data_IF_687240851871
#
_entry.id   IF_687240851871
#
_cell.length_a   1.000
_cell.length_b   1.000
_cell.length_c   1.000
_cell.angle_alpha   90.00
_cell.angle_beta   90.00
_cell.angle_gamma   90.00
#
_symmetry.space_group_name_H-M   'P 1'
#
loop_
_entity.id
_entity.type
_entity.pdbx_description
1 polymer ?
2 non-polymer ?
3 non-polymer ?
4 non-polymer ?
5 non-polymer ?
6 water ?
#
# COMPACT_ATOMS: atom_id res chain seq x y z
N UNK A 6 -15.03 -3.18 -27.94
CA UNK A 6 -15.80 -1.98 -27.54
C UNK A 6 -14.97 -1.04 -26.65
N UNK A 7 -15.50 0.17 -26.37
CA UNK A 7 -14.77 1.12 -25.53
C UNK A 7 -14.53 0.59 -24.14
N UNK A 8 -13.43 1.03 -23.53
CA UNK A 8 -13.06 0.59 -22.20
C UNK A 8 -12.44 1.73 -21.41
N UNK A 9 -12.58 1.68 -20.08
CA UNK A 9 -12.00 2.74 -19.24
C UNK A 9 -10.53 2.43 -19.06
N UNK A 10 -10.17 1.18 -19.33
CA UNK A 10 -8.79 0.72 -19.16
C UNK A 10 -8.04 0.46 -20.45
N UNK A 11 -6.71 0.41 -20.32
CA UNK A 11 -5.82 0.09 -21.41
C UNK A 11 -4.77 -0.82 -20.81
N UNK A 12 -4.67 -2.05 -21.33
CA UNK A 12 -3.72 -3.04 -20.83
C UNK A 12 -2.35 -2.86 -21.47
N UNK A 13 -1.31 -3.28 -20.76
CA UNK A 13 0.05 -3.21 -21.28
C UNK A 13 0.79 -4.49 -20.89
N UNK A 14 1.78 -4.86 -21.68
CA UNK A 14 2.63 -5.99 -21.33
C UNK A 14 3.88 -5.24 -20.90
N UNK A 15 4.86 -5.92 -20.32
CA UNK A 15 6.04 -5.19 -19.85
C UNK A 15 6.82 -4.47 -20.95
N UNK A 16 6.84 -5.05 -22.14
CA UNK A 16 7.55 -4.45 -23.27
C UNK A 16 6.96 -3.07 -23.59
N UNK A 17 5.64 -3.00 -23.68
CA UNK A 17 4.96 -1.75 -23.99
C UNK A 17 5.07 -0.73 -22.87
N UNK A 18 5.00 -1.20 -21.62
CA UNK A 18 5.08 -0.29 -20.50
C UNK A 18 6.45 0.29 -20.22
N UNK A 19 7.51 -0.49 -20.44
CA UNK A 19 8.85 0.03 -20.16
C UNK A 19 9.28 1.16 -21.10
N UNK A 20 8.70 1.17 -22.29
CA UNK A 20 9.03 2.21 -23.27
C UNK A 20 8.50 3.58 -22.85
N UNK A 21 7.55 3.59 -21.93
CA UNK A 21 6.98 4.84 -21.44
C UNK A 21 7.85 5.45 -20.35
N UNK A 22 9.00 4.84 -20.11
CA UNK A 22 9.92 5.33 -19.09
C UNK A 22 10.54 6.65 -19.51
N UNK A 23 10.87 6.74 -20.79
CA UNK A 23 11.49 7.94 -21.34
C UNK A 23 12.85 8.19 -20.72
N UNK A 24 13.07 9.43 -20.30
CA UNK A 24 14.34 9.82 -19.72
C UNK A 24 14.42 9.65 -18.22
N UNK A 25 13.34 9.15 -17.62
CA UNK A 25 13.32 8.98 -16.17
C UNK A 25 14.60 8.35 -15.66
N UNK A 26 15.36 9.11 -14.86
CA UNK A 26 16.63 8.65 -14.29
C UNK A 26 16.42 7.73 -13.09
N UNK A 27 17.23 6.67 -13.02
CA UNK A 27 17.18 5.71 -11.92
C UNK A 27 18.01 6.19 -10.73
N UNK A 28 17.34 6.52 -9.63
CA UNK A 28 18.06 7.00 -8.45
C UNK A 28 18.01 6.02 -7.31
N UNK A 29 18.27 4.75 -7.58
CA UNK A 29 18.22 3.76 -6.51
C UNK A 29 19.32 2.70 -6.67
N UNK A 30 20.10 2.49 -5.61
CA UNK A 30 21.18 1.49 -5.65
C UNK A 30 20.62 0.10 -5.45
N UNK A 31 21.44 -0.91 -5.70
CA UNK A 31 21.00 -2.28 -5.52
C UNK A 31 20.85 -2.54 -4.03
N UNK A 32 21.73 -1.92 -3.24
CA UNK A 32 21.70 -2.08 -1.80
C UNK A 32 20.54 -1.33 -1.14
N UNK A 33 20.12 -0.23 -1.76
CA UNK A 33 19.00 0.55 -1.23
C UNK A 33 17.71 -0.22 -1.45
N UNK A 34 17.63 -0.87 -2.60
CA UNK A 34 16.48 -1.65 -2.97
C UNK A 34 16.24 -2.84 -2.03
N UNK A 35 17.30 -3.48 -1.57
CA UNK A 35 17.14 -4.63 -0.69
C UNK A 35 16.61 -4.27 0.68
N UNK A 36 17.02 -3.12 1.20
CA UNK A 36 16.54 -2.71 2.51
C UNK A 36 15.12 -2.23 2.38
N UNK A 37 14.57 -2.40 1.19
CA UNK A 37 13.22 -1.95 0.92
C UNK A 37 12.30 -3.12 0.61
N UNK A 38 12.86 -4.25 0.20
CA UNK A 38 12.02 -5.39 -0.13
C UNK A 38 11.85 -6.39 0.99
N UNK A 39 10.67 -7.01 1.01
CA UNK A 39 10.35 -7.99 2.04
C UNK A 39 10.72 -9.41 1.70
N UNK A 40 10.74 -10.24 2.73
CA UNK A 40 11.09 -11.64 2.60
C UNK A 40 10.23 -12.31 1.54
N UNK A 41 10.87 -13.03 0.63
CA UNK A 41 10.14 -13.70 -0.43
C UNK A 41 10.08 -12.93 -1.73
N UNK A 42 10.02 -11.61 -1.62
CA UNK A 42 9.95 -10.75 -2.80
C UNK A 42 11.12 -10.89 -3.77
N UNK A 43 10.84 -10.78 -5.06
CA UNK A 43 11.86 -10.95 -6.09
C UNK A 43 12.15 -9.68 -6.89
N UNK A 44 11.67 -8.55 -6.41
CA UNK A 44 11.87 -7.29 -7.11
C UNK A 44 13.34 -6.89 -7.22
N UNK A 45 13.79 -6.59 -8.44
CA UNK A 45 15.18 -6.17 -8.66
C UNK A 45 15.20 -4.83 -9.41
N UNK A 46 16.40 -4.31 -9.68
CA UNK A 46 16.52 -3.03 -10.37
C UNK A 46 15.94 -3.04 -11.78
N UNK A 47 15.94 -4.18 -12.43
CA UNK A 47 15.38 -4.23 -13.77
C UNK A 47 13.90 -3.86 -13.67
N UNK A 48 13.19 -4.51 -12.74
CA UNK A 48 11.77 -4.24 -12.54
C UNK A 48 11.53 -2.78 -12.14
N UNK A 49 12.44 -2.22 -11.36
CA UNK A 49 12.32 -0.82 -10.96
C UNK A 49 12.57 0.10 -12.16
N UNK A 50 13.25 -0.43 -13.18
CA UNK A 50 13.54 0.36 -14.38
C UNK A 50 12.41 0.27 -15.40
N UNK A 51 11.96 -0.95 -15.66
CA UNK A 51 10.91 -1.19 -16.64
C UNK A 51 9.49 -1.02 -16.13
N UNK A 52 9.31 -0.91 -14.82
CA UNK A 52 7.97 -0.78 -14.26
C UNK A 52 7.77 0.42 -13.35
N UNK A 53 8.59 0.54 -12.32
CA UNK A 53 8.41 1.63 -11.40
C UNK A 53 8.83 3.02 -11.94
N UNK A 54 9.67 3.05 -12.96
CA UNK A 54 10.09 4.35 -13.48
C UNK A 54 9.02 4.99 -14.34
N UNK A 55 8.32 4.22 -15.17
CA UNK A 55 7.24 4.79 -15.99
C UNK A 55 6.16 5.28 -15.02
N UNK A 56 5.89 4.45 -14.02
CA UNK A 56 4.91 4.76 -12.98
C UNK A 56 5.23 6.05 -12.26
N UNK A 57 6.49 6.26 -11.96
CA UNK A 57 6.88 7.47 -11.27
C UNK A 57 6.72 8.66 -12.19
N UNK A 58 6.93 8.44 -13.49
CA UNK A 58 6.80 9.52 -14.46
C UNK A 58 5.33 9.88 -14.56
N UNK A 59 4.50 8.89 -14.85
CA UNK A 59 3.06 9.10 -14.95
C UNK A 59 2.57 9.83 -13.71
N UNK A 60 3.06 9.44 -12.54
CA UNK A 60 2.62 10.09 -11.31
C UNK A 60 3.01 11.55 -11.27
N UNK A 61 4.23 11.87 -11.69
CA UNK A 61 4.65 13.26 -11.65
C UNK A 61 3.89 14.14 -12.63
N UNK A 62 3.48 13.57 -13.76
CA UNK A 62 2.72 14.34 -14.73
C UNK A 62 1.39 14.76 -14.11
N UNK A 63 0.81 13.86 -13.33
CA UNK A 63 -0.48 14.10 -12.70
C UNK A 63 -0.46 14.92 -11.42
N UNK A 64 0.70 15.03 -10.77
CA UNK A 64 0.75 15.82 -9.54
C UNK A 64 0.58 17.28 -9.93
N UNK A 65 1.21 17.66 -11.04
CA UNK A 65 1.13 19.02 -11.54
C UNK A 65 -0.31 19.30 -11.97
N UNK A 66 -0.87 18.37 -12.74
CA UNK A 66 -2.25 18.48 -13.23
C UNK A 66 -3.26 18.47 -12.10
N UNK A 67 -3.14 17.50 -11.21
CA UNK A 67 -4.05 17.40 -10.09
C UNK A 67 -4.07 18.74 -9.37
N UNK A 68 -2.94 19.41 -9.37
CA UNK A 68 -2.84 20.72 -8.70
C UNK A 68 -3.68 21.78 -9.40
N UNK A 69 -3.79 21.68 -10.72
CA UNK A 69 -4.55 22.64 -11.50
C UNK A 69 -6.02 22.69 -11.10
N UNK A 70 -6.65 21.55 -10.89
CA UNK A 70 -8.07 21.57 -10.54
C UNK A 70 -8.41 21.89 -9.09
N UNK A 71 -7.42 21.93 -8.21
CA UNK A 71 -7.69 22.32 -6.83
C UNK A 71 -7.58 23.83 -6.84
N UNK A 72 -6.86 24.33 -7.84
CA UNK A 72 -6.65 25.75 -8.00
C UNK A 72 -7.91 26.35 -8.62
N UNK A 73 -8.59 25.58 -9.47
CA UNK A 73 -9.82 26.05 -10.11
C UNK A 73 -10.86 26.34 -9.04
N UNK A 74 -10.97 25.41 -8.11
CA UNK A 74 -11.93 25.54 -7.02
C UNK A 74 -11.52 26.70 -6.09
N UNK A 75 -10.22 27.00 -6.07
CA UNK A 75 -9.72 28.08 -5.23
C UNK A 75 -10.04 29.40 -5.92
N UNK A 76 -9.84 29.42 -7.23
CA UNK A 76 -10.12 30.60 -8.03
C UNK A 76 -11.62 30.88 -7.91
N UNK A 77 -12.43 29.86 -8.15
CA UNK A 77 -13.87 29.99 -8.04
C UNK A 77 -14.29 30.56 -6.67
N UNK A 78 -13.67 30.06 -5.62
CA UNK A 78 -14.01 30.49 -4.27
C UNK A 78 -13.50 31.86 -3.83
N UNK A 79 -12.84 32.56 -4.74
CA UNK A 79 -12.32 33.88 -4.41
C UNK A 79 -11.22 33.79 -3.37
N UNK A 80 -10.37 32.78 -3.52
CA UNK A 80 -9.27 32.57 -2.58
C UNK A 80 -7.90 32.86 -3.16
N UNK A 81 -6.92 33.03 -2.26
CA UNK A 81 -5.52 33.33 -2.61
C UNK A 81 -4.91 32.19 -3.42
N UNK A 82 -3.75 31.73 -2.96
CA UNK A 82 -3.04 30.63 -3.60
C UNK A 82 -1.96 30.10 -2.66
N UNK A 83 -2.31 29.95 -1.37
CA UNK A 83 -1.39 29.47 -0.33
C UNK A 83 0.04 29.10 -0.77
N UNK A 84 1.01 29.40 0.08
CA UNK A 84 2.40 29.10 -0.23
C UNK A 84 2.57 28.00 -1.26
N UNK A 85 3.49 28.17 -2.20
CA UNK A 85 3.71 27.14 -3.23
C UNK A 85 4.25 25.88 -2.52
N UNK A 86 4.18 24.74 -3.20
CA UNK A 86 4.58 23.46 -2.63
C UNK A 86 3.49 23.10 -1.64
N UNK A 87 3.16 24.05 -0.74
CA UNK A 87 2.08 23.86 0.23
C UNK A 87 0.80 23.81 -0.56
N UNK A 88 0.89 23.19 -1.73
CA UNK A 88 -0.25 23.00 -2.59
C UNK A 88 -0.99 21.91 -1.84
N UNK A 89 -1.94 21.28 -2.51
CA UNK A 89 -2.67 20.22 -1.86
C UNK A 89 -1.91 18.91 -2.00
N UNK A 90 -1.66 18.22 -0.87
CA UNK A 90 -0.94 16.95 -0.88
C UNK A 90 -1.57 15.95 -1.84
N UNK A 91 -0.72 15.24 -2.57
CA UNK A 91 -1.16 14.24 -3.51
C UNK A 91 -1.22 12.91 -2.76
N UNK A 92 -2.42 12.34 -2.65
CA UNK A 92 -2.61 11.09 -1.91
C UNK A 92 -2.62 9.87 -2.83
N UNK A 93 -1.78 8.90 -2.52
CA UNK A 93 -1.70 7.69 -3.32
C UNK A 93 -2.07 6.47 -2.49
N UNK A 94 -3.00 5.67 -3.02
CA UNK A 94 -3.42 4.48 -2.32
C UNK A 94 -2.84 3.23 -2.95
N UNK A 95 -2.31 2.34 -2.13
CA UNK A 95 -1.72 1.10 -2.61
C UNK A 95 -2.46 -0.02 -1.89
N UNK A 96 -3.18 -0.83 -2.65
CA UNK A 96 -3.96 -1.90 -2.06
C UNK A 96 -3.57 -3.23 -2.63
N UNK A 97 -4.16 -4.28 -2.05
CA UNK A 97 -3.89 -5.63 -2.50
C UNK A 97 -3.93 -6.59 -1.33
N UNK A 98 -3.79 -7.88 -1.64
CA UNK A 98 -3.83 -8.91 -0.63
C UNK A 98 -2.59 -8.99 0.26
N UNK A 99 -2.76 -9.68 1.37
CA UNK A 99 -1.67 -9.93 2.29
C UNK A 99 -0.69 -10.74 1.47
N UNK A 100 0.60 -10.55 1.68
CA UNK A 100 1.64 -11.31 0.97
C UNK A 100 1.76 -11.15 -0.55
N UNK A 101 1.14 -10.12 -1.13
CA UNK A 101 1.25 -9.98 -2.57
C UNK A 101 2.43 -9.10 -2.97
N UNK A 102 3.07 -8.48 -1.98
CA UNK A 102 4.21 -7.62 -2.24
C UNK A 102 3.88 -6.14 -2.22
N UNK A 103 2.62 -5.79 -1.93
CA UNK A 103 2.22 -4.40 -1.93
C UNK A 103 2.98 -3.47 -0.99
N UNK A 104 3.45 -3.96 0.16
CA UNK A 104 4.18 -3.06 1.05
C UNK A 104 5.54 -2.71 0.48
N UNK A 105 6.12 -3.63 -0.28
CA UNK A 105 7.40 -3.37 -0.91
C UNK A 105 7.13 -2.35 -2.00
N UNK A 106 6.08 -2.61 -2.78
CA UNK A 106 5.69 -1.71 -3.86
C UNK A 106 5.55 -0.30 -3.32
N UNK A 107 4.89 -0.17 -2.18
CA UNK A 107 4.70 1.16 -1.60
C UNK A 107 6.01 1.77 -1.13
N UNK A 108 6.89 0.96 -0.58
CA UNK A 108 8.17 1.47 -0.10
C UNK A 108 9.07 1.89 -1.26
N UNK A 109 9.08 1.07 -2.30
CA UNK A 109 9.90 1.39 -3.45
C UNK A 109 9.42 2.70 -4.03
N UNK A 110 8.09 2.82 -4.18
CA UNK A 110 7.48 4.01 -4.74
C UNK A 110 7.79 5.27 -3.94
N UNK A 111 7.76 5.17 -2.61
CA UNK A 111 8.07 6.33 -1.79
C UNK A 111 9.51 6.73 -2.01
N UNK A 112 10.35 5.73 -2.25
CA UNK A 112 11.77 5.97 -2.46
C UNK A 112 11.97 6.72 -3.77
N UNK A 113 11.40 6.19 -4.84
CA UNK A 113 11.54 6.81 -6.15
C UNK A 113 11.03 8.25 -6.17
N UNK A 114 9.86 8.49 -5.56
CA UNK A 114 9.30 9.83 -5.56
C UNK A 114 10.07 10.80 -4.67
N UNK A 115 10.66 10.29 -3.60
CA UNK A 115 11.40 11.16 -2.71
C UNK A 115 12.65 11.68 -3.39
N UNK A 116 13.13 10.93 -4.39
CA UNK A 116 14.32 11.30 -5.12
C UNK A 116 14.01 12.04 -6.41
N UNK A 117 12.96 12.84 -6.37
CA UNK A 117 12.61 13.60 -7.55
C UNK A 117 13.20 14.98 -7.35
N UNK A 118 13.74 15.55 -8.42
CA UNK A 118 14.36 16.88 -8.36
C UNK A 118 13.86 17.72 -7.20
N UNK A 119 12.75 18.42 -7.40
CA UNK A 119 12.17 19.26 -6.37
C UNK A 119 12.61 18.78 -4.98
N UNK A 120 12.50 17.48 -4.79
CA UNK A 120 12.85 16.79 -3.53
C UNK A 120 11.62 16.80 -2.64
N UNK A 121 10.50 16.31 -3.18
CA UNK A 121 9.22 16.24 -2.47
C UNK A 121 9.32 15.56 -1.11
N UNK A 122 8.53 16.03 -0.16
CA UNK A 122 8.50 15.38 1.13
C UNK A 122 7.48 14.27 0.87
N UNK A 123 7.93 13.02 0.81
CA UNK A 123 7.03 11.90 0.54
C UNK A 123 6.83 10.98 1.74
N UNK A 124 5.65 11.05 2.35
CA UNK A 124 5.34 10.21 3.50
C UNK A 124 4.58 8.95 3.13
N UNK A 125 4.82 7.88 3.90
CA UNK A 125 4.17 6.58 3.70
C UNK A 125 3.54 6.13 5.02
N UNK A 126 2.25 5.79 4.98
CA UNK A 126 1.54 5.32 6.16
C UNK A 126 0.81 4.02 5.84
N UNK A 127 0.98 3.01 6.68
CA UNK A 127 0.30 1.74 6.49
C UNK A 127 -0.93 1.78 7.38
N UNK A 128 -1.99 1.11 6.97
CA UNK A 128 -3.21 1.14 7.75
C UNK A 128 -3.11 0.32 9.01
N UNK A 129 -2.02 -0.43 9.15
CA UNK A 129 -1.80 -1.26 10.33
C UNK A 129 -1.99 -0.43 11.58
N UNK A 130 -1.35 0.73 11.60
CA UNK A 130 -1.46 1.60 12.76
C UNK A 130 -2.90 1.92 13.12
N UNK A 131 -3.82 1.70 12.18
CA UNK A 131 -5.23 2.00 12.42
C UNK A 131 -6.10 0.79 12.78
N UNK A 132 -5.46 -0.30 13.16
CA UNK A 132 -6.21 -1.47 13.59
C UNK A 132 -6.66 -1.19 15.01
N UNK A 133 -7.76 -1.79 15.43
CA UNK A 133 -8.21 -1.59 16.80
C UNK A 133 -7.25 -2.41 17.66
N UNK A 134 -7.04 -1.99 18.92
CA UNK A 134 -6.13 -2.74 19.80
C UNK A 134 -6.68 -4.13 20.00
N UNK A 135 -5.82 -5.10 20.29
CA UNK A 135 -6.29 -6.46 20.50
C UNK A 135 -7.43 -6.52 21.51
N UNK A 136 -7.30 -5.74 22.59
CA UNK A 136 -8.31 -5.72 23.63
C UNK A 136 -9.64 -5.28 23.07
N UNK A 137 -9.62 -4.31 22.19
CA UNK A 137 -10.84 -3.79 21.59
C UNK A 137 -11.39 -4.79 20.56
N UNK A 138 -10.50 -5.51 19.88
CA UNK A 138 -10.95 -6.49 18.92
C UNK A 138 -11.59 -7.64 19.71
N UNK A 139 -10.97 -8.03 20.81
CA UNK A 139 -11.52 -9.09 21.63
C UNK A 139 -12.93 -8.69 22.05
N UNK A 140 -13.09 -7.44 22.44
CA UNK A 140 -14.38 -6.92 22.86
C UNK A 140 -15.43 -7.06 21.75
N UNK A 141 -15.09 -6.64 20.53
CA UNK A 141 -16.01 -6.74 19.40
C UNK A 141 -15.96 -8.12 18.79
N UNK A 142 -15.25 -9.03 19.46
CA UNK A 142 -15.10 -10.40 18.98
C UNK A 142 -14.46 -10.46 17.60
N UNK A 143 -13.43 -9.66 17.38
CA UNK A 143 -12.79 -9.61 16.06
C UNK A 143 -11.34 -10.08 15.98
N UNK A 144 -10.85 -10.79 16.99
CA UNK A 144 -9.47 -11.28 16.96
C UNK A 144 -9.12 -12.21 15.82
N UNK A 145 -10.12 -12.64 15.05
CA UNK A 145 -9.88 -13.54 13.92
C UNK A 145 -10.46 -12.99 12.63
N UNK A 146 -10.63 -11.67 12.62
CA UNK A 146 -11.15 -10.95 11.45
C UNK A 146 -10.22 -9.77 11.27
N UNK A 147 -9.02 -9.92 11.82
CA UNK A 147 -7.98 -8.90 11.73
C UNK A 147 -7.57 -8.74 10.27
N UNK A 148 -7.87 -7.58 9.70
CA UNK A 148 -7.55 -7.34 8.31
C UNK A 148 -8.85 -7.04 7.58
N UNK A 149 -9.96 -7.51 8.14
CA UNK A 149 -11.24 -7.23 7.54
C UNK A 149 -11.54 -5.76 7.81
N UNK A 150 -12.38 -5.14 6.97
CA UNK A 150 -12.71 -3.73 7.15
C UNK A 150 -13.08 -3.35 8.58
N UNK A 151 -13.93 -4.16 9.21
CA UNK A 151 -14.38 -3.88 10.56
C UNK A 151 -13.31 -3.92 11.65
N UNK A 152 -12.12 -4.45 11.36
CA UNK A 152 -11.06 -4.50 12.38
C UNK A 152 -10.25 -3.20 12.38
N UNK A 153 -10.66 -2.23 11.57
CA UNK A 153 -9.96 -0.95 11.51
C UNK A 153 -10.81 0.21 12.03
N UNK A 154 -10.17 1.19 12.65
CA UNK A 154 -10.87 2.38 13.12
C UNK A 154 -10.88 3.27 11.89
N UNK A 155 -11.85 3.02 11.02
CA UNK A 155 -11.95 3.79 9.79
C UNK A 155 -12.28 5.26 9.98
N UNK A 156 -12.88 5.60 11.11
CA UNK A 156 -13.19 7.00 11.40
C UNK A 156 -11.85 7.71 11.56
N UNK A 157 -11.04 7.19 12.49
CA UNK A 157 -9.72 7.75 12.76
C UNK A 157 -8.91 7.84 11.48
N UNK A 158 -8.92 6.76 10.70
CA UNK A 158 -8.18 6.73 9.45
C UNK A 158 -8.58 7.86 8.51
N UNK A 159 -9.89 7.99 8.32
CA UNK A 159 -10.45 9.02 7.45
C UNK A 159 -10.08 10.39 8.00
N UNK A 160 -10.19 10.58 9.31
CA UNK A 160 -9.82 11.86 9.91
C UNK A 160 -8.36 12.19 9.62
N UNK A 161 -7.49 11.18 9.72
CA UNK A 161 -6.07 11.34 9.48
C UNK A 161 -5.77 11.84 8.08
N UNK A 162 -6.25 11.11 7.07
CA UNK A 162 -6.00 11.51 5.69
C UNK A 162 -6.69 12.81 5.36
N UNK A 163 -7.90 13.01 5.87
CA UNK A 163 -8.62 14.24 5.63
C UNK A 163 -7.79 15.39 6.18
N UNK A 164 -7.29 15.21 7.40
CA UNK A 164 -6.47 16.22 8.04
C UNK A 164 -5.26 16.58 7.19
N UNK A 165 -4.54 15.57 6.71
CA UNK A 165 -3.36 15.85 5.90
C UNK A 165 -3.68 16.56 4.59
N UNK A 166 -4.66 16.04 3.86
CA UNK A 166 -5.00 16.63 2.58
C UNK A 166 -5.65 18.01 2.66
N UNK A 167 -6.25 18.33 3.81
CA UNK A 167 -6.90 19.62 3.98
C UNK A 167 -5.87 20.70 4.33
N UNK A 168 -4.60 20.29 4.41
CA UNK A 168 -3.54 21.23 4.71
C UNK A 168 -3.01 21.34 6.13
N UNK A 169 -3.42 20.46 7.04
CA UNK A 169 -2.93 20.51 8.42
C UNK A 169 -1.41 20.55 8.43
N UNK A 170 -0.83 21.08 9.50
CA UNK A 170 0.63 21.16 9.62
C UNK A 170 1.19 19.83 10.07
N UNK A 171 0.43 19.14 10.90
CA UNK A 171 0.84 17.82 11.37
C UNK A 171 -0.37 16.98 11.75
N UNK A 172 -0.28 15.68 11.46
CA UNK A 172 -1.34 14.75 11.76
C UNK A 172 -0.67 13.53 12.36
N UNK A 173 -1.30 12.94 13.37
CA UNK A 173 -0.73 11.76 14.01
C UNK A 173 -1.47 10.47 13.71
N UNK A 174 -0.71 9.38 13.65
CA UNK A 174 -1.27 8.07 13.39
C UNK A 174 -0.73 7.12 14.45
N UNK A 175 -1.56 6.17 14.89
CA UNK A 175 -1.06 5.21 15.90
C UNK A 175 -0.03 4.34 15.22
N UNK A 176 0.64 3.49 15.98
CA UNK A 176 1.66 2.62 15.41
C UNK A 176 1.43 1.18 15.77
N UNK A 177 1.56 0.29 14.81
CA UNK A 177 1.33 -1.13 15.08
C UNK A 177 2.62 -1.93 15.17
N UNK A 178 2.72 -2.79 16.19
CA UNK A 178 3.90 -3.64 16.35
C UNK A 178 3.63 -5.03 15.77
N UNK A 179 4.44 -5.46 14.81
CA UNK A 179 4.24 -6.80 14.24
C UNK A 179 4.86 -7.82 15.18
N UNK A 180 5.84 -7.37 15.95
CA UNK A 180 6.50 -8.23 16.91
C UNK A 180 5.47 -8.64 17.95
N UNK A 181 4.76 -7.65 18.49
CA UNK A 181 3.75 -7.91 19.52
C UNK A 181 2.33 -8.13 19.01
N UNK A 182 2.13 -8.06 17.70
CA UNK A 182 0.81 -8.32 17.13
C UNK A 182 -0.25 -7.36 17.65
N UNK A 183 0.16 -6.21 18.18
CA UNK A 183 -0.81 -5.28 18.72
C UNK A 183 -0.37 -3.82 18.57
N UNK A 184 -1.29 -2.90 18.79
CA UNK A 184 -1.00 -1.48 18.70
C UNK A 184 -0.06 -1.10 19.84
N UNK A 185 0.92 -0.23 19.56
CA UNK A 185 1.88 0.18 20.57
C UNK A 185 1.42 1.37 21.41
N UNK A 186 1.29 1.17 22.73
CA UNK A 186 0.85 2.24 23.63
C UNK A 186 1.74 3.46 23.52
N UNK A 187 1.13 4.63 23.31
CA UNK A 187 1.87 5.88 23.22
C UNK A 187 2.60 6.20 21.93
N UNK A 188 2.77 5.22 21.05
CA UNK A 188 3.47 5.44 19.81
C UNK A 188 2.66 6.23 18.80
N UNK A 189 3.33 7.14 18.09
CA UNK A 189 2.65 7.91 17.06
C UNK A 189 3.57 8.23 15.90
N UNK A 190 3.01 8.18 14.69
CA UNK A 190 3.75 8.50 13.48
C UNK A 190 3.23 9.89 13.16
N UNK A 191 4.11 10.87 13.12
CA UNK A 191 3.68 12.23 12.84
C UNK A 191 3.94 12.59 11.39
N UNK A 192 2.91 13.04 10.69
CA UNK A 192 3.04 13.43 9.29
C UNK A 192 2.84 14.94 9.19
N UNK A 193 3.85 15.61 8.66
CA UNK A 193 3.85 17.07 8.54
C UNK A 193 3.74 17.62 7.12
N UNK A 194 2.52 18.03 6.76
CA UNK A 194 2.25 18.60 5.44
C UNK A 194 3.15 18.07 4.33
N UNK A 195 3.11 16.76 4.07
CA UNK A 195 3.95 16.22 3.00
C UNK A 195 3.45 16.65 1.64
N UNK A 196 4.28 16.49 0.62
CA UNK A 196 3.90 16.86 -0.75
C UNK A 196 3.14 15.67 -1.33
N UNK A 197 3.53 14.48 -0.89
CA UNK A 197 2.89 13.25 -1.33
C UNK A 197 2.73 12.35 -0.13
N UNK A 198 1.58 11.71 -0.03
CA UNK A 198 1.32 10.78 1.05
C UNK A 198 0.83 9.50 0.43
N UNK A 199 1.55 8.42 0.68
CA UNK A 199 1.17 7.11 0.19
C UNK A 199 0.54 6.38 1.36
N UNK A 200 -0.67 5.85 1.15
CA UNK A 200 -1.36 5.11 2.19
C UNK A 200 -1.45 3.69 1.69
N UNK A 201 -0.86 2.77 2.43
CA UNK A 201 -0.86 1.37 2.01
C UNK A 201 -1.65 0.48 2.96
N UNK A 202 -2.50 -0.37 2.41
CA UNK A 202 -3.31 -1.25 3.23
C UNK A 202 -4.17 -2.17 2.40
N UNK A 203 -4.77 -3.17 3.04
CA UNK A 203 -5.63 -4.14 2.39
C UNK A 203 -6.90 -3.58 1.78
N UNK A 204 -7.63 -2.77 2.53
CA UNK A 204 -8.90 -2.25 2.05
C UNK A 204 -8.96 -0.75 1.75
N UNK A 205 -7.82 -0.10 1.59
CA UNK A 205 -7.81 1.32 1.35
C UNK A 205 -8.68 1.76 0.16
N UNK A 206 -8.80 0.92 -0.86
CA UNK A 206 -9.61 1.28 -2.01
C UNK A 206 -11.11 1.08 -1.81
N UNK A 207 -11.49 0.60 -0.64
CA UNK A 207 -12.89 0.35 -0.32
C UNK A 207 -13.79 1.57 -0.45
N UNK A 208 -15.06 1.31 -0.72
CA UNK A 208 -16.05 2.37 -0.89
C UNK A 208 -17.25 2.06 -0.01
N UNK A 209 -18.05 3.08 0.31
CA UNK A 209 -19.20 2.84 1.17
C UNK A 209 -20.23 3.95 1.27
N UNK A 210 -21.17 3.85 2.23
CA UNK A 210 -22.24 4.82 2.46
C UNK A 210 -21.75 6.12 3.05
N UNK A 211 -20.45 6.22 3.31
CA UNK A 211 -19.90 7.45 3.85
C UNK A 211 -18.65 7.77 3.04
N UNK A 212 -18.19 9.01 3.13
CA UNK A 212 -16.99 9.39 2.40
C UNK A 212 -15.84 8.63 3.08
N UNK A 213 -15.01 7.98 2.27
CA UNK A 213 -13.88 7.21 2.80
C UNK A 213 -12.55 7.67 2.20
N UNK A 214 -11.43 7.13 2.68
CA UNK A 214 -10.13 7.54 2.17
C UNK A 214 -9.94 7.27 0.68
N UNK A 215 -10.67 6.29 0.14
CA UNK A 215 -10.54 6.01 -1.28
C UNK A 215 -11.03 7.23 -2.07
N UNK A 216 -11.94 7.98 -1.48
CA UNK A 216 -12.48 9.16 -2.15
C UNK A 216 -11.52 10.33 -2.13
N UNK A 217 -10.40 10.20 -1.43
CA UNK A 217 -9.42 11.29 -1.37
C UNK A 217 -8.17 10.96 -2.15
N UNK A 218 -8.10 9.76 -2.73
CA UNK A 218 -6.94 9.36 -3.50
C UNK A 218 -6.89 10.06 -4.85
N UNK A 219 -5.71 10.58 -5.19
CA UNK A 219 -5.52 11.24 -6.47
C UNK A 219 -5.00 10.17 -7.43
N UNK A 220 -4.44 9.11 -6.85
CA UNK A 220 -3.90 8.01 -7.62
C UNK A 220 -3.86 6.74 -6.76
N UNK A 221 -4.12 5.60 -7.36
CA UNK A 221 -4.11 4.36 -6.60
C UNK A 221 -3.51 3.19 -7.38
N UNK A 222 -2.87 2.29 -6.64
CA UNK A 222 -2.23 1.08 -7.16
C UNK A 222 -2.89 -0.14 -6.52
N UNK A 223 -3.03 -1.20 -7.29
CA UNK A 223 -3.58 -2.46 -6.78
C UNK A 223 -2.63 -3.54 -7.28
N UNK A 224 -1.86 -4.11 -6.37
CA UNK A 224 -0.90 -5.15 -6.73
C UNK A 224 -1.69 -6.44 -6.77
N UNK A 225 -1.76 -7.04 -7.96
CA UNK A 225 -2.55 -8.24 -8.19
C UNK A 225 -1.78 -9.49 -8.64
N UNK A 226 -2.35 -10.64 -8.36
CA UNK A 226 -1.76 -11.93 -8.73
C UNK A 226 -2.90 -12.92 -8.55
N UNK A 227 -2.83 -14.10 -9.17
CA UNK A 227 -3.93 -15.03 -8.97
C UNK A 227 -3.92 -15.65 -7.58
N UNK A 228 -5.10 -15.72 -7.00
CA UNK A 228 -5.29 -16.23 -5.65
C UNK A 228 -4.45 -17.44 -5.27
N UNK A 229 -4.26 -18.38 -6.18
CA UNK A 229 -3.49 -19.58 -5.87
C UNK A 229 -2.02 -19.31 -5.65
N UNK A 230 -1.45 -18.39 -6.42
CA UNK A 230 -0.05 -18.08 -6.26
C UNK A 230 0.19 -17.32 -4.96
N UNK A 231 -0.75 -16.45 -4.61
CA UNK A 231 -0.61 -15.67 -3.37
C UNK A 231 -0.66 -16.58 -2.15
N UNK A 232 -1.51 -17.60 -2.18
CA UNK A 232 -1.58 -18.50 -1.05
C UNK A 232 -0.21 -19.16 -0.92
N UNK A 233 0.35 -19.55 -2.06
CA UNK A 233 1.65 -20.19 -2.08
C UNK A 233 2.69 -19.26 -1.48
N UNK A 234 2.66 -17.98 -1.88
CA UNK A 234 3.61 -17.01 -1.35
C UNK A 234 3.41 -16.82 0.15
N UNK A 235 2.15 -16.78 0.57
CA UNK A 235 1.83 -16.62 1.98
C UNK A 235 2.40 -17.79 2.79
N UNK A 236 2.08 -19.00 2.35
CA UNK A 236 2.54 -20.21 3.03
C UNK A 236 4.05 -20.27 3.06
N UNK A 237 4.67 -20.05 1.90
CA UNK A 237 6.11 -20.09 1.80
C UNK A 237 6.76 -19.12 2.79
N UNK A 238 6.26 -17.90 2.82
CA UNK A 238 6.80 -16.89 3.71
C UNK A 238 6.53 -17.19 5.18
N UNK A 239 5.43 -17.89 5.45
CA UNK A 239 5.08 -18.25 6.81
C UNK A 239 6.18 -19.20 7.27
N UNK A 240 6.53 -20.14 6.41
CA UNK A 240 7.59 -21.09 6.75
C UNK A 240 8.95 -20.42 6.91
N UNK A 241 9.26 -19.48 6.03
CA UNK A 241 10.54 -18.78 6.10
C UNK A 241 10.70 -17.97 7.37
N UNK A 242 9.60 -17.48 7.92
CA UNK A 242 9.65 -16.65 9.11
C UNK A 242 9.97 -17.41 10.38
N UNK A 243 9.88 -18.74 10.31
CA UNK A 243 10.19 -19.54 11.48
C UNK A 243 11.60 -19.22 11.94
N UNK A 244 12.48 -18.88 11.00
CA UNK A 244 13.85 -18.55 11.34
C UNK A 244 14.18 -17.06 11.30
N UNK A 245 13.20 -16.22 11.06
CA UNK A 245 13.45 -14.78 11.08
C UNK A 245 12.59 -14.21 12.21
N UNK A 246 11.41 -13.71 11.89
CA UNK A 246 10.56 -13.10 12.89
C UNK A 246 10.07 -13.99 14.04
N UNK A 247 9.62 -15.20 13.75
CA UNK A 247 9.14 -16.07 14.83
C UNK A 247 10.26 -16.56 15.72
N UNK A 248 11.50 -16.47 15.23
CA UNK A 248 12.65 -16.92 16.00
C UNK A 248 12.86 -16.07 17.24
N UNK A 249 12.37 -14.83 17.19
CA UNK A 249 12.50 -13.90 18.30
C UNK A 249 11.64 -14.38 19.46
N UNK A 250 12.26 -14.61 20.61
CA UNK A 250 11.56 -15.08 21.81
C UNK A 250 10.39 -14.17 22.20
N UNK A 251 10.50 -12.90 21.84
CA UNK A 251 9.48 -11.91 22.20
C UNK A 251 8.32 -11.86 21.19
N UNK A 252 8.43 -12.62 20.12
CA UNK A 252 7.40 -12.65 19.10
C UNK A 252 6.11 -13.30 19.58
N UNK A 253 4.99 -12.65 19.31
CA UNK A 253 3.70 -13.19 19.70
C UNK A 253 3.49 -14.56 19.04
N UNK A 254 4.20 -14.82 17.95
CA UNK A 254 4.05 -16.09 17.26
C UNK A 254 5.28 -16.97 17.38
N UNK A 255 6.01 -16.82 18.48
CA UNK A 255 7.20 -17.61 18.68
C UNK A 255 6.93 -19.13 18.73
N UNK A 256 5.70 -19.53 19.04
CA UNK A 256 5.41 -20.96 19.09
C UNK A 256 5.47 -21.60 17.71
N UNK A 257 5.38 -20.79 16.67
CA UNK A 257 5.43 -21.29 15.31
C UNK A 257 6.83 -21.66 14.87
N UNK A 258 7.84 -21.04 15.48
CA UNK A 258 9.22 -21.29 15.13
C UNK A 258 9.62 -22.76 15.16
N UNK A 259 9.01 -23.51 16.08
CA UNK A 259 9.34 -24.93 16.23
C UNK A 259 8.52 -25.90 15.39
N UNK A 260 7.60 -25.38 14.59
CA UNK A 260 6.78 -26.24 13.75
C UNK A 260 7.62 -26.90 12.68
N UNK A 261 7.17 -28.07 12.24
CA UNK A 261 7.85 -28.79 11.18
C UNK A 261 7.35 -28.18 9.88
N UNK A 262 8.02 -28.44 8.78
CA UNK A 262 7.60 -27.90 7.51
C UNK A 262 6.12 -28.24 7.32
N UNK A 263 5.81 -29.53 7.50
CA UNK A 263 4.45 -30.00 7.34
C UNK A 263 3.49 -29.37 8.36
N UNK A 264 3.91 -29.26 9.61
CA UNK A 264 3.05 -28.65 10.61
C UNK A 264 2.77 -27.19 10.25
N UNK A 265 3.81 -26.48 9.81
CA UNK A 265 3.70 -25.07 9.45
C UNK A 265 2.81 -24.86 8.25
N UNK A 266 2.91 -25.76 7.28
CA UNK A 266 2.08 -25.65 6.08
C UNK A 266 0.61 -25.77 6.45
N UNK A 267 0.30 -26.74 7.30
CA UNK A 267 -1.07 -26.94 7.74
C UNK A 267 -1.58 -25.71 8.46
N UNK A 268 -0.77 -25.16 9.35
CA UNK A 268 -1.15 -23.97 10.08
C UNK A 268 -1.34 -22.77 9.13
N UNK A 269 -0.37 -22.54 8.24
CA UNK A 269 -0.46 -21.41 7.31
C UNK A 269 -1.64 -21.56 6.35
N UNK A 270 -1.90 -22.78 5.92
CA UNK A 270 -3.01 -23.03 5.01
C UNK A 270 -4.34 -22.73 5.70
N UNK A 271 -4.41 -23.00 7.00
CA UNK A 271 -5.64 -22.78 7.74
C UNK A 271 -5.94 -21.30 7.93
N UNK A 272 -4.91 -20.51 8.24
CA UNK A 272 -5.09 -19.08 8.43
C UNK A 272 -5.50 -18.48 7.09
N UNK A 273 -4.88 -18.96 6.01
CA UNK A 273 -5.20 -18.46 4.69
C UNK A 273 -6.66 -18.68 4.32
N UNK A 274 -7.19 -19.87 4.56
CA UNK A 274 -8.57 -20.09 4.18
C UNK A 274 -9.59 -19.55 5.17
N UNK A 275 -9.20 -19.33 6.42
CA UNK A 275 -10.19 -18.83 7.37
C UNK A 275 -10.19 -17.32 7.53
N UNK A 276 -9.07 -16.67 7.21
CA UNK A 276 -8.99 -15.23 7.34
C UNK A 276 -8.63 -14.51 6.04
N UNK A 277 -7.41 -14.73 5.58
CA UNK A 277 -6.90 -14.04 4.40
C UNK A 277 -7.57 -14.29 3.05
N UNK A 278 -7.98 -15.53 2.77
CA UNK A 278 -8.63 -15.77 1.49
C UNK A 278 -10.00 -15.12 1.48
N UNK A 279 -10.81 -15.36 2.51
CA UNK A 279 -12.16 -14.77 2.56
C UNK A 279 -12.12 -13.25 2.41
N UNK A 280 -11.21 -12.61 3.14
CA UNK A 280 -11.08 -11.17 3.08
C UNK A 280 -10.67 -10.69 1.68
N UNK A 281 -9.77 -11.46 1.05
CA UNK A 281 -9.31 -11.13 -0.28
C UNK A 281 -10.47 -11.18 -1.28
N UNK A 282 -11.24 -12.26 -1.21
CA UNK A 282 -12.38 -12.46 -2.10
C UNK A 282 -13.58 -11.55 -1.86
N UNK A 283 -13.91 -11.32 -0.59
CA UNK A 283 -15.05 -10.51 -0.24
C UNK A 283 -14.80 -9.02 -0.21
N UNK A 284 -13.63 -8.61 0.28
CA UNK A 284 -13.38 -7.18 0.40
C UNK A 284 -12.29 -6.53 -0.45
N UNK A 285 -11.17 -7.21 -0.66
CA UNK A 285 -10.10 -6.62 -1.43
C UNK A 285 -10.29 -6.65 -2.94
N UNK A 286 -10.52 -7.83 -3.51
CA UNK A 286 -10.69 -7.93 -4.95
C UNK A 286 -11.79 -7.04 -5.55
N UNK A 287 -12.93 -6.89 -4.85
CA UNK A 287 -13.99 -6.04 -5.39
C UNK A 287 -13.60 -4.57 -5.57
N UNK A 288 -12.47 -4.18 -5.00
CA UNK A 288 -12.01 -2.79 -5.12
C UNK A 288 -11.06 -2.59 -6.30
N UNK A 289 -10.57 -3.71 -6.84
CA UNK A 289 -9.62 -3.70 -7.95
C UNK A 289 -10.06 -2.92 -9.19
N UNK A 290 -11.35 -2.94 -9.53
CA UNK A 290 -11.83 -2.22 -10.72
C UNK A 290 -11.60 -0.71 -10.70
N UNK A 291 -11.53 -0.13 -9.51
CA UNK A 291 -11.34 1.30 -9.35
C UNK A 291 -9.91 1.81 -9.33
N UNK A 292 -8.93 0.92 -9.21
CA UNK A 292 -7.53 1.33 -9.14
C UNK A 292 -7.05 2.02 -10.40
N UNK A 293 -6.34 3.12 -10.24
CA UNK A 293 -5.83 3.84 -11.38
C UNK A 293 -4.93 2.89 -12.18
N UNK A 294 -4.10 2.14 -11.46
CA UNK A 294 -3.18 1.19 -12.08
C UNK A 294 -3.10 -0.12 -11.30
N UNK A 295 -3.16 -1.21 -12.04
CA UNK A 295 -3.06 -2.56 -11.47
C UNK A 295 -1.76 -3.19 -11.93
N UNK A 296 -1.00 -3.76 -11.00
CA UNK A 296 0.26 -4.41 -11.33
C UNK A 296 0.01 -5.90 -11.18
N UNK A 297 -0.01 -6.61 -12.30
CA UNK A 297 -0.26 -8.04 -12.30
C UNK A 297 1.03 -8.86 -12.29
N UNK A 298 1.20 -9.64 -11.23
CA UNK A 298 2.38 -10.48 -11.05
C UNK A 298 2.16 -11.94 -11.42
N UNK A 299 3.17 -12.54 -12.02
CA UNK A 299 3.08 -13.94 -12.40
C UNK A 299 3.51 -14.79 -11.21
N UNK A 300 3.30 -16.09 -11.32
CA UNK A 300 3.64 -17.01 -10.24
C UNK A 300 5.02 -16.79 -9.61
N UNK A 301 5.91 -16.14 -10.34
CA UNK A 301 7.25 -15.88 -9.82
C UNK A 301 7.46 -14.47 -9.26
N UNK A 302 6.36 -13.78 -8.93
CA UNK A 302 6.39 -12.42 -8.38
C UNK A 302 6.70 -11.35 -9.41
N UNK A 303 7.00 -11.78 -10.62
CA UNK A 303 7.36 -10.86 -11.70
C UNK A 303 6.18 -10.06 -12.24
N UNK A 304 6.29 -8.73 -12.22
CA UNK A 304 5.23 -7.88 -12.75
C UNK A 304 5.36 -7.86 -14.27
N UNK A 305 4.53 -8.63 -14.96
CA UNK A 305 4.60 -8.70 -16.42
C UNK A 305 3.37 -8.16 -17.17
N UNK A 306 2.46 -7.50 -16.46
CA UNK A 306 1.27 -6.93 -17.08
C UNK A 306 0.76 -5.76 -16.26
N UNK A 307 0.18 -4.79 -16.93
CA UNK A 307 -0.36 -3.64 -16.25
C UNK A 307 -1.69 -3.25 -16.86
N UNK A 308 -2.60 -2.75 -16.02
CA UNK A 308 -3.89 -2.31 -16.48
C UNK A 308 -4.06 -0.89 -15.95
N UNK A 309 -4.11 0.07 -16.87
CA UNK A 309 -4.25 1.46 -16.48
C UNK A 309 -5.65 1.99 -16.76
N UNK A 310 -6.06 2.92 -15.91
CA UNK A 310 -7.37 3.55 -16.06
C UNK A 310 -7.15 4.85 -16.82
N UNK A 311 -7.71 4.94 -18.02
CA UNK A 311 -7.60 6.16 -18.78
C UNK A 311 -8.84 6.98 -18.47
N UNK A 312 -9.93 6.30 -18.16
CA UNK A 312 -11.17 6.97 -17.79
C UNK A 312 -11.52 6.57 -16.35
X LIG B 1 -2.43 -12.60 8.40
X LIG B 1 -3.80 -11.24 10.40
X LIG B 1 -1.03 -12.84 8.30
X LIG B 1 -2.49 -8.17 8.89
X LIG B 1 -1.81 -6.93 9.46
X LIG B 1 -0.66 -7.33 10.22
X LIG B 1 -1.44 -9.02 8.17
X LIG B 1 -3.56 -7.72 7.90
X LIG B 1 -3.13 -8.97 10.01
X LIG B 1 -2.18 -9.14 11.07
X LIG B 1 -3.55 -10.31 9.49
X LIG B 1 -3.64 -10.51 8.29
X LIG B 1 -4.23 -12.62 10.16
X LIG B 1 -2.99 -13.32 9.63
X LIG C 1 2.20 -8.34 4.38
X LIG C 1 3.47 -7.58 3.98
X LIG C 1 3.77 -7.62 2.47
X LIG C 1 2.48 -7.50 1.65
X LIG C 1 4.67 -6.44 2.10
X LIG C 1 6.10 -6.88 1.76
X LIG C 1 1.62 -7.95 5.42
X LIG C 1 1.82 -9.27 3.65
X LIG C 1 2.55 -7.91 0.47
X LIG C 1 1.47 -7.03 2.20
X LIG C 1 6.91 -7.04 2.71
X LIG C 1 6.38 -7.03 0.55
X LIG C 1 4.42 -8.87 2.15
X LIG D 1 8.10 -6.91 4.93
X LIG E 1 -7.08 10.11 13.24
X LIG F 1 -9.13 6.49 -8.89
X LIG F 1 -8.95 7.47 -9.92
X LIG F 1 -8.72 7.03 -7.53
X LIG F 1 -7.45 7.70 -7.58
X LIG F 1 -8.52 5.86 -6.56
X LIG F 1 -9.60 5.78 -5.65
X LIG G 1 -6.45 14.65 13.01
X LIG G 1 -7.48 14.23 13.91
X LIG G 1 -5.41 13.55 12.73
X LIG G 1 -5.99 12.25 12.91
X LIG G 1 -4.19 13.72 13.63
X LIG G 1 -4.56 13.53 15.00
X LIG H 1 12.23 -9.39 -13.09
X LIG H 1 12.80 -8.11 -12.78
X LIG H 1 10.86 -9.54 -12.43
X LIG H 1 10.00 -8.49 -12.89
X LIG H 1 11.00 -9.44 -10.91
X LIG H 1 11.81 -10.52 -10.44
X LIG I 1 6.49 13.65 8.14
X LIG I 1 5.66 14.66 7.54
X LIG I 1 7.96 14.08 8.03
X LIG I 1 8.78 12.91 7.82
X LIG I 1 8.40 14.83 9.28
X LIG I 1 9.78 15.19 9.15
X LIG J 1 11.54 -2.63 5.70
X LIG J 1 10.92 -1.92 6.78
X LIG J 1 11.74 -4.11 6.07
X LIG J 1 13.02 -4.23 6.68
X LIG J 1 11.75 -4.86 4.74
X LIG J 1 11.77 -6.28 4.91
X LIG K 1 6.91 -3.53 13.16
X LIG K 1 5.72 -3.09 12.50
X LIG K 1 6.90 -3.17 14.65
X LIG K 1 7.24 -1.79 14.80
X LIG K 1 7.98 -3.98 15.36
X LIG K 1 7.91 -3.72 16.77
X LIG L 1 -4.02 8.59 18.12
X LIG L 1 -4.26 9.95 17.71
X LIG L 1 -2.64 8.51 18.79
X LIG L 1 -2.26 7.14 18.92
X LIG L 1 -2.70 9.24 20.14
X LIG L 1 -1.85 8.62 21.11
X LIG M 1 6.53 5.08 12.11
X LIG M 1 5.66 3.97 12.29
X LIG M 1 6.61 5.91 13.39
X LIG M 1 7.47 7.03 13.14
X LIG M 1 7.19 5.07 14.53
X LIG M 1 7.31 5.88 15.71
X LIG N 1 -6.35 9.30 -13.00
X LIG N 1 -6.87 10.61 -12.85
X LIG N 1 -6.99 8.63 -14.23
X LIG N 1 -6.71 9.41 -15.40
X LIG N 1 -8.50 8.53 -14.05
X LIG N 1 -8.79 7.69 -12.92
X LIG O 1 -15.86 -15.99 5.89
X LIG O 1 -16.54 -14.78 6.23
X LIG O 1 -15.36 -16.75 7.12
X LIG O 1 -15.04 -15.86 8.19
X LIG O 1 -14.10 -17.52 6.70
X LIG O 1 -13.63 -18.35 7.77
X LIG P 1 0.12 -14.47 9.68
X LIG P 1 -0.93 -14.62 10.64
X LIG P 1 1.46 -14.91 10.25
X LIG P 1 1.51 -14.74 11.67
X LIG P 1 2.58 -14.07 9.62
X LIG P 1 2.67 -14.34 8.22
#
# INVERSE_FOLDING_TARGET
MSRLSEPSPYVEFDRRQWRALRMSTPLALTEEELVGLRGLGEQIDLLEVEEVYLPLARLIHLQVAARQRLFAATAEFLGEPQQNPDRPVPFIIGVAGSVAVGKSTTARVLQALLARWDHHPRVDLVTTDGFLYPNAELQRRNLMHRKGFPESYNRRALMRFVTSVKSGSDYACAPVYSHLHYDIIPGAEQVVRHPDILILEGLNVLQTGPTLMVSDLFDFSLYVDARIEDIEQWYVSRFLAMRTTAFADPESHFHHYAAFSDSQAVVAAREIWRTINRPNLVENILPTRPRATLVLRKDADHSINRLRLRKL
MV2 C N O C1 C2 O2 C3 C4 C5 O5 C6 O6 C8 C9
FLC CAC CA CB CBC CG CGC OA1 OA2 OB1 OB2 OG1 OG2 OHB
NA NA
NA NA
GOL C1 O1 C2 O2 C3 O3
GOL C1 O1 C2 O2 C3 O3
GOL C1 O1 C2 O2 C3 O3
GOL C1 O1 C2 O2 C3 O3
GOL C1 O1 C2 O2 C3 O3
GOL C1 O1 C2 O2 C3 O3
GOL C1 O1 C2 O2 C3 O3
GOL C1 O1 C2 O2 C3 O3
GOL C1 O1 C2 O2 C3 O3
GOL C1 O1 C2 O2 C3 O3
GOL C1 O1 C2 O2 C3 O3
#
